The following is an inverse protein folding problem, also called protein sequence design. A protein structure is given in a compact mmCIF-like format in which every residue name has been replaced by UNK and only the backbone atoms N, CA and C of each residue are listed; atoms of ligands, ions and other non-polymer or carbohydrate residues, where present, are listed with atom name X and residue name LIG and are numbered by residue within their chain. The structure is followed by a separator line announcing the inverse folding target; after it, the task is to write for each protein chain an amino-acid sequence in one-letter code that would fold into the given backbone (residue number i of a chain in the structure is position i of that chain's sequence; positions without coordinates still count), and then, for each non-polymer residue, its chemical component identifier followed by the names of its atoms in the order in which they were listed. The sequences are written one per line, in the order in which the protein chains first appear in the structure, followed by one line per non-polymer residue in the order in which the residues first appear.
data_IF_268027931155
#
_entry.id   IF_268027931155
#
_cell.length_a   1.000
_cell.length_b   1.000
_cell.length_c   1.000
_cell.angle_alpha   90.00
_cell.angle_beta   90.00
_cell.angle_gamma   90.00
#
_symmetry.space_group_name_H-M   'P 1'
#
loop_
_entity.id
_entity.type
_entity.pdbx_description
1 polymer ?
#
# COMPACT_ATOMS: atom_id res chain seq x y z
N UNK A 1 0.93 -12.51 30.35
CA UNK A 1 0.25 -11.63 31.11
C UNK A 1 -0.78 -12.41 32.64
N UNK A 2 -1.23 -13.35 32.57
CA UNK A 2 -1.83 -13.85 33.75
C UNK A 2 -1.11 -14.66 34.65
N UNK A 3 0.86 -15.37 34.14
CA UNK A 3 1.25 -15.93 34.94
C UNK A 3 2.30 -15.43 35.62
N UNK A 4 2.34 -13.36 35.57
CA UNK A 4 3.37 -12.98 36.35
C UNK A 4 2.79 -11.49 36.43
N UNK A 5 1.24 -11.62 36.88
CA UNK A 5 0.43 -10.40 37.62
C UNK A 5 0.82 -9.69 39.02
N UNK A 6 1.31 -10.86 39.37
CA UNK A 6 2.26 -10.29 40.83
C UNK A 6 3.67 -9.95 40.85
N UNK A 7 4.04 -9.68 39.74
CA UNK A 7 5.68 -9.09 39.93
C UNK A 7 5.65 -7.94 39.77
N UNK A 8 6.56 -7.20 40.57
CA UNK A 8 6.98 -5.64 40.79
C UNK A 8 7.31 -5.47 39.32
N UNK A 9 6.71 -4.38 38.94
CA UNK A 9 7.52 -3.46 37.96
C UNK A 9 8.09 -2.25 38.27
N UNK A 10 9.71 -2.01 37.98
CA UNK A 10 10.29 -0.84 38.11
C UNK A 10 9.88 0.60 38.48
N UNK A 11 10.58 0.89 39.15
CA UNK A 11 9.62 2.68 38.87
C UNK A 11 9.68 3.50 37.44
N UNK A 12 11.09 3.10 36.98
CA UNK A 12 11.15 3.51 35.24
C UNK A 12 10.48 2.85 34.32
N UNK A 13 9.81 1.75 34.50
CA UNK A 13 9.34 0.48 33.54
C UNK A 13 8.13 1.41 34.15
N UNK A 14 7.38 1.50 35.18
CA UNK A 14 5.95 2.33 35.15
C UNK A 14 5.77 3.90 34.46
N UNK A 15 7.23 4.55 34.69
CA UNK A 15 7.20 5.87 34.30
C UNK A 15 6.97 5.80 33.16
N UNK A 16 7.88 4.84 32.18
CA UNK A 16 7.42 5.02 30.46
C UNK A 16 6.11 4.40 30.56
N UNK A 17 5.95 3.47 31.03
CA UNK A 17 3.99 3.22 30.47
C UNK A 17 3.25 4.28 31.03
N UNK A 18 3.42 5.09 31.72
CA UNK A 18 2.51 6.20 32.26
C UNK A 18 2.88 7.35 31.38
N UNK A 19 3.80 7.52 30.58
CA UNK A 19 4.04 8.34 29.81
C UNK A 19 3.45 7.85 28.25
N UNK A 20 3.35 6.67 27.92
CA UNK A 20 2.81 6.05 26.64
C UNK A 20 1.71 5.89 27.03
N UNK A 21 0.57 5.91 28.42
CA UNK A 21 -0.76 5.83 28.00
C UNK A 21 -1.08 7.66 27.90
N UNK A 22 0.02 8.51 28.46
CA UNK A 22 -0.62 9.94 28.74
C UNK A 22 -0.91 10.44 26.92
N UNK A 23 0.52 10.47 26.10
CA UNK A 23 0.05 10.19 24.72
C UNK A 23 -0.66 9.32 24.45
N UNK A 24 -1.32 8.04 24.74
CA UNK A 24 -2.15 7.67 24.39
C UNK A 24 -3.85 8.45 24.53
N UNK A 25 -3.83 9.02 25.38
CA UNK A 25 -4.87 9.33 25.57
C UNK A 25 -5.17 10.84 24.82
N UNK A 26 -4.30 11.37 24.43
CA UNK A 26 -4.31 12.41 23.32
C UNK A 26 -4.79 11.52 21.65
N UNK A 27 -4.96 10.58 21.70
CA UNK A 27 -5.12 9.72 20.59
C UNK A 27 -4.43 9.02 19.55
N UNK A 28 -3.32 9.49 20.01
CA UNK A 28 -2.34 8.74 19.45
C UNK A 28 -1.96 7.30 18.92
N UNK A 29 -1.94 6.51 17.70
CA UNK A 29 -1.95 5.10 17.70
C UNK A 29 -1.21 4.58 18.57
N UNK A 30 -1.85 3.11 18.91
CA UNK A 30 -1.04 2.50 19.72
C UNK A 30 0.39 1.78 19.00
N UNK A 31 0.05 1.54 17.76
CA UNK A 31 1.04 0.86 16.37
C UNK A 31 2.83 2.03 16.58
N UNK A 32 1.88 3.76 16.66
CA UNK A 32 3.05 4.42 15.83
C UNK A 32 3.57 4.66 17.65
N UNK A 33 2.82 4.73 18.95
CA UNK A 33 3.59 4.81 20.11
C UNK A 33 4.76 3.59 20.58
N UNK A 34 4.60 2.06 19.66
CA UNK A 34 5.14 0.99 19.80
C UNK A 34 6.35 1.12 18.85
N UNK A 35 5.74 1.64 17.76
CA UNK A 35 6.53 1.53 16.06
C UNK A 35 6.48 0.12 15.73
N UNK A 36 5.16 -0.17 16.04
CA UNK A 36 5.06 -1.85 15.59
C UNK A 36 3.45 -2.21 14.88
N UNK A 37 3.91 -2.60 13.95
CA UNK A 37 2.72 -2.84 13.32
C UNK A 37 2.47 -3.96 12.22
N UNK A 38 1.50 -5.50 12.94
CA UNK A 38 1.46 -6.55 12.22
C UNK A 38 -0.03 -6.16 10.87
N UNK A 39 0.95 -6.93 9.51
CA UNK A 39 0.38 -7.37 8.41
C UNK A 39 0.72 -8.37 7.80
N UNK A 40 -0.27 -8.95 7.59
CA UNK A 40 0.24 -10.28 6.68
C UNK A 40 0.64 -11.57 7.56
N UNK A 41 0.46 -11.31 8.88
CA UNK A 41 1.73 -11.95 9.87
C UNK A 41 3.03 -11.47 9.75
N UNK A 42 3.64 -10.34 9.32
CA UNK A 42 5.15 -10.11 9.20
C UNK A 42 4.55 -8.68 10.14
N UNK A 43 5.68 -8.36 11.59
CA UNK A 43 5.99 -7.43 12.09
C UNK A 43 6.52 -6.04 11.35
N UNK A 44 6.08 -4.74 10.86
CA UNK A 44 6.57 -3.35 10.21
C UNK A 44 6.53 -2.80 11.08
N UNK A 45 8.06 -1.65 11.11
CA UNK A 45 7.76 -0.31 11.95
C UNK A 45 7.14 0.47 11.30
N UNK A 46 6.58 1.18 12.43
CA UNK A 46 5.70 2.34 11.73
C UNK A 46 6.13 3.31 12.36
N UNK A 47 5.95 4.72 12.00
CA UNK A 47 5.48 6.13 12.75
C UNK A 47 4.89 6.99 11.86
N UNK A 48 4.82 8.07 12.55
CA UNK A 48 4.19 9.36 11.77
C UNK A 48 3.98 9.79 10.75
N UNK A 49 5.30 8.92 9.72
CA UNK A 49 5.21 9.20 8.53
C UNK A 49 4.51 8.41 7.55
N UNK A 50 4.09 7.69 7.90
CA UNK A 50 3.34 6.53 7.18
C UNK A 50 1.95 5.74 7.34
N UNK A 51 0.82 6.06 6.85
CA UNK A 51 0.02 5.08 7.04
C UNK A 51 0.20 3.51 8.05
N UNK A 52 -0.71 3.70 8.98
CA UNK A 52 -0.36 2.44 9.68
C UNK A 52 -1.34 1.36 8.75
N UNK A 53 -0.30 -0.10 8.47
CA UNK A 53 -0.66 -1.28 7.72
C UNK A 53 -2.52 -1.61 8.14
N UNK A 54 -3.27 -1.53 7.46
CA UNK A 54 -4.97 -1.57 8.02
C UNK A 54 -5.04 -3.79 7.49
N UNK A 55 -6.02 -4.09 8.19
CA UNK A 55 -5.78 -5.56 7.91
C UNK A 55 -6.83 -5.48 6.64
N UNK A 56 -7.99 -5.05 6.44
CA UNK A 56 -8.65 -4.75 5.30
C UNK A 56 -7.34 -4.46 3.89
N UNK A 57 -6.49 -4.24 3.59
CA UNK A 57 -5.09 -4.50 3.09
C UNK A 57 -4.66 -5.56 2.44
N UNK A 58 -4.89 -6.41 3.15
CA UNK A 58 -4.53 -7.71 3.19
C UNK A 58 -5.59 -8.39 2.15
N UNK A 59 -6.37 -8.23 1.96
CA UNK A 59 -7.59 -8.42 0.95
C UNK A 59 -6.90 -7.97 -0.58
N UNK A 60 -6.01 -7.10 -0.83
CA UNK A 60 -5.09 -6.56 -1.97
C UNK A 60 -3.95 -7.05 -2.21
N UNK A 61 -3.33 -7.60 -1.29
CA UNK A 61 -2.38 -8.39 -1.04
C UNK A 61 -2.63 -9.92 -1.74
N UNK A 62 -3.56 -10.69 -0.97
CA UNK A 62 -4.30 -11.83 -1.11
C UNK A 62 -4.97 -12.01 -2.64
N UNK A 63 -5.15 -11.17 -3.30
CA UNK A 63 -5.36 -11.03 -4.84
C UNK A 63 -4.63 -10.73 -5.73
N UNK A 64 -3.34 -9.79 -5.05
CA UNK A 64 -2.12 -9.69 -5.67
C UNK A 64 -1.62 -11.33 -6.04
N UNK A 65 -1.61 -12.32 -5.26
CA UNK A 65 -0.97 -13.51 -4.85
C UNK A 65 -1.73 -14.12 -5.78
N UNK A 66 -3.11 -14.59 -5.68
CA UNK A 66 -3.42 -15.00 -6.79
C UNK A 66 -2.88 -15.02 -8.51
N UNK A 67 -3.38 -13.66 -8.56
CA UNK A 67 -3.05 -13.21 -9.99
C UNK A 67 -1.60 -13.35 -10.20
N UNK A 68 -0.42 -13.68 -9.40
CA UNK A 68 0.44 -13.70 -9.78
C UNK A 68 1.09 -14.94 -10.30
N UNK A 69 0.43 -16.21 -9.76
CA UNK A 69 0.20 -17.30 -10.08
C UNK A 69 1.12 -18.10 -10.24
N UNK A 70 1.63 -18.38 -11.51
CA UNK A 70 2.81 -19.50 -11.60
C UNK A 70 3.35 -18.26 -13.21
N UNK A 71 3.62 -16.78 -12.72
CA UNK A 71 4.57 -16.29 -13.19
C UNK A 71 5.67 -16.23 -12.84
N UNK A 72 6.86 -16.57 -13.34
CA UNK A 72 8.11 -17.12 -13.00
C UNK A 72 8.83 -15.54 -12.27
N UNK A 73 9.39 -15.72 -11.19
CA UNK A 73 10.53 -14.14 -11.02
C UNK A 73 9.70 -12.75 -11.62
N UNK A 74 7.98 -12.63 -11.00
CA UNK A 74 7.24 -11.34 -11.21
C UNK A 74 8.09 -10.41 -10.81
N UNK A 75 7.37 -8.96 -11.65
CA UNK A 75 8.35 -7.91 -11.23
C UNK A 75 6.99 -6.99 -11.09
N UNK A 76 7.05 -6.12 -9.71
CA UNK A 76 6.09 -5.90 -8.68
C UNK A 76 6.33 -4.32 -8.92
N UNK A 77 5.06 -3.46 -9.59
CA UNK A 77 5.46 -2.01 -9.27
C UNK A 77 3.92 -1.65 -7.83
N UNK A 78 4.63 -1.49 -6.90
CA UNK A 78 3.66 -0.80 -5.42
C UNK A 78 3.80 0.57 -5.60
N UNK A 79 2.44 1.60 -6.06
CA UNK A 79 2.45 3.04 -6.44
C UNK A 79 1.70 2.89 -5.19
N UNK A 80 2.41 4.58 -4.30
CA UNK A 80 2.02 4.84 -3.20
C UNK A 80 2.11 3.88 -1.75
N UNK A 81 3.67 3.53 -2.07
CA UNK A 81 4.05 2.27 -1.44
C UNK A 81 3.83 2.36 0.14
N UNK A 82 4.52 3.51 1.05
CA UNK A 82 4.20 3.81 2.31
C UNK A 82 5.42 3.42 3.14
N UNK A 83 4.54 2.46 4.20
CA UNK A 83 5.45 2.07 4.75
C UNK A 83 6.19 0.23 4.10
N UNK A 84 5.82 0.03 2.82
CA UNK A 84 6.31 -0.71 1.64
C UNK A 84 5.44 -2.35 2.13
N UNK A 85 4.50 -2.17 2.87
CA UNK A 85 3.84 -3.41 3.78
C UNK A 85 3.30 -4.25 2.66
N UNK A 86 2.51 -3.46 1.59
CA UNK A 86 1.87 -4.75 0.61
C UNK A 86 3.42 -4.97 -0.35
N UNK A 87 4.31 -4.17 -1.09
CA UNK A 87 5.03 -4.77 -2.03
C UNK A 87 5.83 -5.89 -1.14
N UNK A 88 6.28 -5.80 0.31
CA UNK A 88 7.19 -5.91 1.09
C UNK A 88 6.61 -7.70 1.30
N UNK A 89 5.24 -7.61 2.11
CA UNK A 89 4.44 -9.40 1.84
C UNK A 89 4.50 -9.47 0.77
N UNK A 90 4.29 -9.59 -0.62
CA UNK A 90 4.51 -9.85 -1.71
C UNK A 90 5.78 -10.41 -2.17
N UNK A 91 7.03 -10.13 -1.48
CA UNK A 91 8.18 -10.18 -2.25
C UNK A 91 8.47 -11.58 -0.77
N UNK A 92 7.81 -11.64 0.39
CA UNK A 92 7.80 -12.17 1.65
C UNK A 92 7.44 -13.87 0.63
N UNK A 93 6.00 -13.95 0.42
CA UNK A 93 5.77 -14.84 -0.20
C UNK A 93 6.14 -14.71 -1.60
N UNK A 94 6.53 -14.29 -2.19
CA UNK A 94 6.96 -14.71 -3.30
C UNK A 94 8.68 -14.57 -3.58
N UNK A 95 9.12 -15.82 -3.36
CA UNK A 95 11.01 -15.51 -2.98
C UNK A 95 11.50 -15.10 -3.59
N UNK A 96 10.88 -15.61 -5.45
CA UNK A 96 11.65 -15.47 -6.82
C UNK A 96 10.94 -14.14 -7.21
N UNK A 97 10.45 -13.12 -6.54
CA UNK A 97 9.75 -11.90 -6.97
C UNK A 97 10.51 -10.96 -6.33
N UNK A 98 10.81 -9.63 -7.42
CA UNK A 98 11.37 -8.51 -7.19
C UNK A 98 10.49 -7.21 -7.28
N UNK A 99 10.59 -6.42 -6.92
CA UNK A 99 9.73 -5.12 -7.08
C UNK A 99 10.00 -3.50 -6.24
N UNK A 100 9.47 -2.59 -7.20
CA UNK A 100 9.71 -1.64 -6.89
C UNK A 100 8.48 -0.69 -6.41
N UNK A 101 8.89 0.04 -4.98
CA UNK A 101 7.94 1.07 -4.29
C UNK A 101 8.52 2.15 -4.52
N UNK A 102 7.15 2.73 -4.93
CA UNK A 102 7.23 4.16 -5.39
C UNK A 102 6.13 4.94 -4.15
N UNK A 103 6.49 6.31 -3.94
CA UNK A 103 6.13 7.41 -3.06
C UNK A 103 6.55 8.44 -3.23
N UNK A 104 5.46 9.59 -2.77
CA UNK A 104 5.92 11.11 -2.88
C UNK A 104 6.78 11.90 -1.92
N UNK A 105 6.64 10.71 -0.54
CA UNK A 105 7.25 11.22 0.58
C UNK A 105 8.61 10.28 0.67
N UNK A 106 9.64 11.37 0.53
CA UNK A 106 11.41 10.51 1.17
C UNK A 106 11.31 9.88 2.56
N UNK A 107 10.40 10.63 3.55
CA UNK A 107 10.31 10.16 4.95
C UNK A 107 9.40 8.93 4.85
N UNK A 108 8.54 8.59 4.17
CA UNK A 108 7.84 6.87 4.19
C UNK A 108 9.09 6.22 3.39
N UNK A 109 9.84 6.51 2.29
CA UNK A 109 10.32 5.77 1.43
C UNK A 109 11.67 5.21 2.65
N UNK A 110 12.26 5.89 3.82
CA UNK A 110 13.22 5.86 4.60
C UNK A 110 12.82 4.56 5.38
N UNK A 111 10.71 4.71 5.80
CA UNK A 111 10.36 3.65 6.70
C UNK A 111 10.12 2.57 5.75
N UNK A 112 9.63 2.22 4.45
CA UNK A 112 9.81 1.48 3.65
C UNK A 112 11.44 0.37 3.66
N UNK A 113 12.18 1.15 3.17
CA UNK A 113 13.89 0.54 3.43
C UNK A 113 13.93 0.30 4.62
N UNK A 114 13.50 0.70 6.02
CA UNK A 114 14.00 -0.15 7.15
C UNK A 114 13.40 -1.12 7.06
N UNK A 115 11.95 -1.31 6.86
CA UNK A 115 10.97 -2.49 7.09
C UNK A 115 11.94 -3.69 6.12
N UNK A 116 12.08 -3.19 4.99
CA UNK A 116 13.27 -4.35 4.08
C UNK A 116 13.98 -4.60 4.73
N UNK A 117 15.28 -3.61 4.89
CA UNK A 117 15.89 -4.53 5.90
C UNK A 117 15.77 -5.06 7.17
N UNK A 118 14.66 -5.03 7.58
CA UNK A 118 14.32 -5.67 9.23
C UNK A 118 13.51 -6.78 8.66
N UNK A 119 12.72 -7.31 7.40
CA UNK A 119 12.67 -8.41 6.71
C UNK A 119 13.42 -9.27 5.72
N UNK A 120 14.96 -8.73 5.72
CA UNK A 120 16.01 -9.33 4.97
C UNK A 120 15.43 -9.24 3.41
N UNK A 121 14.61 -8.47 2.82
CA UNK A 121 14.10 -8.29 1.53
C UNK A 121 14.94 -7.02 0.43
N UNK A 122 15.95 -6.45 1.37
CA UNK A 122 16.66 -5.61 0.91
C UNK A 122 16.99 -5.65 -0.31
N UNK A 123 17.25 -6.78 -0.70
CA UNK A 123 18.00 -7.45 -2.06
C UNK A 123 17.06 -6.97 -3.03
N UNK A 124 15.65 -7.28 -3.28
CA UNK A 124 14.59 -7.60 -4.37
C UNK A 124 13.42 -6.34 -3.89
N UNK A 125 13.55 -5.73 -3.38
CA UNK A 125 12.94 -4.15 -3.05
C UNK A 125 13.93 -2.85 -3.44
N UNK A 126 13.29 -2.34 -4.52
CA UNK A 126 14.19 -0.91 -5.25
C UNK A 126 12.63 0.20 -4.75
N UNK A 127 13.27 1.38 -4.27
CA UNK A 127 12.29 2.45 -3.32
C UNK A 127 13.06 3.66 -4.44
N UNK A 128 11.92 4.38 -4.93
CA UNK A 128 11.47 5.50 -6.01
C UNK A 128 11.04 6.87 -5.34
N UNK A 129 11.52 7.60 -4.87
CA UNK A 129 10.87 8.70 -4.87
C UNK A 129 10.24 9.61 -6.37
N UNK A 130 8.91 9.58 -6.27
CA UNK A 130 8.53 10.08 -7.37
C UNK A 130 6.66 10.29 -7.02
N UNK A 131 6.53 11.72 -7.51
CA UNK A 131 4.86 11.79 -7.75
C UNK A 131 4.44 10.81 -8.70
N UNK A 132 3.63 9.60 -8.85
CA UNK A 132 3.66 8.28 -9.44
C UNK A 132 4.34 8.60 -10.69
N UNK A 133 4.26 8.60 -11.48
CA UNK A 133 5.42 8.27 -12.19
C UNK A 133 6.15 9.25 -13.39
N UNK A 134 6.03 10.59 -12.24
CA UNK A 134 7.31 11.69 -13.21
C UNK A 134 8.43 11.50 -13.21
N UNK A 135 9.05 10.68 -12.02
CA UNK A 135 10.52 10.66 -12.19
C UNK A 135 10.95 10.14 -13.19
N UNK A 136 12.38 10.36 -13.23
CA UNK A 136 13.38 10.16 -14.39
C UNK A 136 13.28 8.76 -14.37
N UNK A 137 13.64 7.62 -13.55
CA UNK A 137 13.20 6.24 -13.67
C UNK A 137 12.22 5.98 -14.27
N UNK A 138 11.08 6.71 -14.50
CA UNK A 138 9.97 6.05 -15.40
C UNK A 138 9.88 6.39 -16.79
N UNK A 139 10.99 7.44 -17.49
CA UNK A 139 11.24 7.99 -18.41
C UNK A 139 12.17 7.59 -19.24
N UNK A 140 13.06 6.78 -18.47
CA UNK A 140 14.26 6.30 -19.20
C UNK A 140 14.15 4.62 -19.12
N UNK A 141 12.91 4.10 -18.39
CA UNK A 141 12.59 2.56 -18.82
C UNK A 141 11.42 2.56 -19.31
N UNK A 142 10.30 3.78 -19.63
CA UNK A 142 9.34 3.81 -20.47
C UNK A 142 9.58 3.96 -21.63
N UNK A 143 11.16 4.32 -22.54
CA UNK A 143 11.34 4.67 -23.76
C UNK A 143 11.39 3.14 -24.64
N UNK A 144 11.68 2.56 -24.62
CA UNK A 144 11.79 1.11 -25.03
C UNK A 144 11.33 -0.13 -24.68
N UNK A 145 11.28 -0.56 -23.15
CA UNK A 145 10.51 -1.61 -22.56
C UNK A 145 9.30 -1.22 -21.98
N UNK A 146 8.25 -0.83 -22.47
CA UNK A 146 6.67 -0.90 -22.53
C UNK A 146 6.44 -1.84 -21.69
N UNK A 147 6.36 -2.15 -20.64
CA UNK A 147 5.79 -3.64 -20.02
C UNK A 147 6.96 -4.71 -18.74
N UNK A 148 7.57 -3.66 -17.84
CA UNK A 148 8.52 -4.46 -17.14
C UNK A 148 7.70 -4.71 -16.08
N UNK A 149 6.30 -4.36 -15.51
CA UNK A 149 5.79 -5.21 -14.55
C UNK A 149 4.88 -6.37 -14.96
N UNK A 150 4.55 -7.21 -14.30
CA UNK A 150 3.02 -8.18 -14.10
C UNK A 150 2.31 -7.67 -13.11
N UNK A 151 2.74 -7.11 -12.37
CA UNK A 151 1.61 -6.47 -10.75
C UNK A 151 2.26 -4.95 -11.42
N UNK A 152 0.92 -4.11 -11.17
CA UNK A 152 1.00 -2.97 -10.51
C UNK A 152 -0.21 -2.61 -9.60
N UNK A 153 0.36 -2.50 -8.11
CA UNK A 153 -0.85 -2.39 -7.57
C UNK A 153 -0.67 -1.26 -6.64
N UNK A 154 -1.58 -0.49 -6.04
CA UNK A 154 -1.45 0.38 -5.24
C UNK A 154 -2.87 0.77 -4.39
N UNK A 155 -2.58 1.23 -2.86
CA UNK A 155 -3.56 1.71 -1.85
C UNK A 155 -3.03 3.05 -1.83
N UNK A 156 -3.76 4.17 -3.19
CA UNK A 156 -3.57 5.61 -3.19
C UNK A 156 -4.47 6.14 -2.08
N UNK A 157 -4.49 6.87 -2.08
CA UNK A 157 -5.27 8.34 -0.79
C UNK A 157 -6.32 8.01 -1.53
N UNK A 158 -7.66 8.22 -1.20
CA UNK A 158 -9.08 8.04 -1.79
C UNK A 158 -10.06 8.75 -0.94
N UNK A 159 -9.75 9.73 0.44
CA UNK A 159 -10.42 9.69 0.86
C UNK A 159 -10.77 11.52 0.16
N UNK A 160 -11.97 11.75 0.13
CA UNK A 160 -12.63 13.49 -0.72
C UNK A 160 -12.02 14.38 0.93
N UNK A 161 -11.38 15.28 0.28
CA UNK A 161 -10.39 16.11 0.62
C UNK A 161 -11.79 16.62 2.39
N UNK A 162 -12.88 17.22 1.70
CA UNK A 162 -13.77 17.16 2.95
C UNK A 162 -14.08 16.86 3.97
N UNK A 163 -13.88 15.35 3.61
CA UNK A 163 -14.55 14.29 4.35
C UNK A 163 -13.08 14.12 5.37
N UNK A 164 -12.19 14.30 5.38
CA UNK A 164 -11.15 14.08 6.18
C UNK A 164 -11.29 14.61 7.76
N UNK A 165 -11.96 15.77 7.75
CA UNK A 165 -12.39 16.78 8.99
C UNK A 165 -13.45 15.70 9.41
N UNK A 166 -13.96 15.34 8.83
CA UNK A 166 -14.97 13.77 9.89
C UNK A 166 -14.67 12.81 10.30
N UNK A 167 -13.59 12.37 9.88
CA UNK A 167 -12.85 11.41 10.39
C UNK A 167 -12.53 11.04 11.94
N UNK A 168 -12.40 10.20 12.61
CA UNK A 168 -12.18 9.62 13.83
C UNK A 168 -10.97 10.60 14.14
N UNK A 169 -10.37 11.08 15.36
CA UNK A 169 -9.25 12.06 15.37
C UNK A 169 -8.11 11.23 15.83
N UNK A 170 -8.52 9.95 16.19
CA UNK A 170 -7.07 9.56 15.54
C UNK A 170 -6.18 8.97 14.55
N UNK A 171 -7.61 9.04 13.53
CA UNK A 171 -6.55 8.65 11.81
C UNK A 171 -6.78 10.39 11.66
N UNK A 172 -7.45 11.37 11.65
CA UNK A 172 -7.44 12.40 11.36
C UNK A 172 -6.03 13.48 12.14
N UNK A 173 -5.40 13.02 13.36
CA UNK A 173 -4.58 14.04 14.10
C UNK A 173 -3.41 13.42 13.48
N UNK A 174 -3.33 12.20 13.19
CA UNK A 174 -2.07 11.35 13.54
C UNK A 174 -1.49 10.36 12.12
N UNK A 175 -2.58 10.07 11.54
CA UNK A 175 -2.21 9.34 9.57
C UNK A 175 -1.67 10.80 8.72
N UNK A 176 -0.61 10.43 8.42
CA UNK A 176 -0.25 11.53 7.18
C UNK A 176 -0.99 12.26 6.42
N UNK A 177 -1.81 13.74 6.27
CA UNK A 177 -2.35 13.71 5.69
C UNK A 177 -2.60 13.29 4.18
N UNK A 178 -1.62 14.11 3.35
CA UNK A 178 -0.76 13.14 2.43
C UNK A 178 -1.20 11.60 1.88
N UNK A 179 -1.26 10.79 2.70
CA UNK A 179 -2.07 9.53 2.94
C UNK A 179 -3.42 8.92 3.12
N UNK A 180 -3.95 10.31 2.88
CA UNK A 180 -5.45 10.32 3.53
C UNK A 180 -6.30 10.86 1.67
N UNK A 181 -5.48 12.29 1.61
CA UNK A 181 -6.07 13.26 0.69
C UNK A 181 -6.36 12.86 -0.92
N UNK A 182 -7.47 11.97 -1.50
CA UNK A 182 -7.85 11.72 -2.16
C UNK A 182 -8.20 13.46 -3.91
N UNK A 183 -7.85 14.29 -2.78
CA UNK A 183 -8.54 15.58 -3.54
C UNK A 183 -10.11 15.66 -3.53
N UNK A 184 -10.77 16.09 -4.46
CA UNK A 184 -11.83 16.53 -4.04
C UNK A 184 -13.31 15.74 -4.62
N UNK A 185 -12.88 14.28 -4.89
CA UNK A 185 -14.02 13.27 -5.48
C UNK A 185 -13.13 12.35 -4.31
N UNK A 186 -12.21 12.03 -4.10
CA UNK A 186 -11.46 10.83 -3.54
C UNK A 186 -10.85 10.00 -5.04
N UNK A 187 -11.22 10.05 -6.05
CA UNK A 187 -10.33 9.50 -6.76
C UNK A 187 -9.70 10.06 -7.96
N UNK A 188 -8.70 10.90 -7.69
CA UNK A 188 -7.50 11.32 -8.20
C UNK A 188 -6.76 10.50 -8.57
N UNK A 189 -5.89 10.17 -7.40
CA UNK A 189 -5.49 9.20 -7.90
C UNK A 189 -5.26 7.64 -8.56
N UNK A 190 -6.40 7.28 -8.78
CA UNK A 190 -7.10 6.47 -9.68
C UNK A 190 -6.98 6.75 -10.71
N UNK A 191 -7.43 7.85 -11.50
CA UNK A 191 -7.63 8.66 -12.86
C UNK A 191 -5.86 8.48 -13.33
N UNK A 192 -5.26 8.93 -12.51
CA UNK A 192 -3.99 9.36 -12.98
C UNK A 192 -2.77 8.36 -13.33
N UNK A 193 -3.34 7.19 -12.07
CA UNK A 193 -2.52 5.51 -12.30
C UNK A 193 -3.04 4.75 -13.42
N UNK A 194 -4.31 5.06 -13.99
CA UNK A 194 -5.09 3.95 -14.93
C UNK A 194 -4.43 4.75 -16.07
N UNK A 195 -4.37 6.18 -16.09
CA UNK A 195 -4.00 6.37 -17.40
C UNK A 195 -2.82 5.78 -17.92
N UNK A 196 -1.61 5.92 -17.42
CA UNK A 196 -0.53 5.49 -17.62
C UNK A 196 0.13 4.07 -17.23
N UNK A 197 -0.79 3.11 -16.59
CA UNK A 197 -0.14 1.78 -16.05
C UNK A 197 -0.11 0.71 -16.99
N UNK A 198 -0.78 1.05 -17.83
CA UNK A 198 -1.15 0.15 -19.34
C UNK A 198 0.53 0.66 -19.87
N UNK A 199 1.23 1.75 -19.72
CA UNK A 199 2.49 1.90 -20.30
C UNK A 199 3.71 0.72 -19.42
N UNK A 200 2.98 0.43 -18.30
CA UNK A 200 4.11 -0.41 -17.20
C UNK A 200 4.07 -1.29 -17.33
N UNK A 201 2.86 -2.00 -17.79
CA UNK A 201 2.56 -3.37 -17.30
C UNK A 201 2.85 -4.38 -18.95
N UNK A 202 3.37 -5.69 -18.34
CA UNK A 202 3.62 -6.22 -19.69
C UNK A 202 2.28 -6.91 -20.00
N UNK A 203 2.11 -7.09 -21.50
CA UNK A 203 1.01 -8.00 -21.67
C UNK A 203 0.15 -9.00 -21.36
N UNK A 204 -0.83 -8.71 -20.55
CA UNK A 204 -1.31 -10.07 -19.45
C UNK A 204 -1.13 -9.88 -17.97
N UNK A 205 -0.14 -8.17 -17.89
CA UNK A 205 0.00 -8.14 -16.27
C UNK A 205 -1.34 -7.26 -15.26
N UNK A 206 -1.43 -7.06 -14.47
CA UNK A 206 -2.55 -7.01 -13.74
C UNK A 206 -2.06 -5.58 -12.84
N UNK A 207 -3.47 -4.74 -13.06
CA UNK A 207 -3.83 -3.99 -12.46
C UNK A 207 -4.56 -3.78 -11.08
N UNK A 208 -3.92 -3.24 -9.78
CA UNK A 208 -5.00 -3.56 -8.95
C UNK A 208 -4.97 -2.55 -7.70
N UNK A 209 -6.30 -2.21 -7.02
CA UNK A 209 -6.07 -0.92 -6.34
C UNK A 209 -7.43 -1.68 -5.31
N UNK A 210 -6.24 -0.76 -3.98
CA UNK A 210 -7.60 -0.95 -2.45
C UNK A 210 -8.21 0.54 -3.04
N UNK A 211 -9.18 0.64 -2.36
CA UNK A 211 -10.28 1.82 -2.52
C UNK A 211 -11.19 1.32 -1.52
N UNK A 212 -11.88 2.58 -1.60
CA UNK A 212 -12.65 3.09 -0.37
C UNK A 212 -14.32 2.39 -0.77
N UNK A 213 -14.94 1.84 -0.09
CA UNK A 213 -16.21 0.77 -0.02
C UNK A 213 -16.95 1.10 -0.93
N UNK A 214 -17.30 2.76 -1.19
CA UNK A 214 -18.09 3.59 -2.00
C UNK A 214 -17.62 3.99 -3.79
N UNK A 215 -16.66 3.33 -3.77
CA UNK A 215 -15.90 3.68 -5.13
C UNK A 215 -15.62 2.41 -6.22
N UNK A 216 -15.94 1.46 -6.33
CA UNK A 216 -15.77 0.40 -6.88
C UNK A 216 -16.42 0.71 -7.96
N UNK A 217 -17.69 1.48 -8.42
CA UNK A 217 -18.16 1.19 -9.33
C UNK A 217 -17.11 2.26 -10.42
N UNK A 218 -17.54 3.38 -9.51
CA UNK A 218 -16.37 4.58 -10.30
C UNK A 218 -15.27 3.93 -10.92
N UNK A 219 -14.04 3.42 -10.04
CA UNK A 219 -12.98 2.49 -10.18
C UNK A 219 -12.75 1.94 -11.43
N UNK A 220 -14.03 0.90 -11.54
CA UNK A 220 -14.08 -0.21 -12.22
C UNK A 220 -14.50 0.14 -13.71
N UNK A 221 -14.85 1.24 -13.21
CA UNK A 221 -15.44 2.43 -14.71
C UNK A 221 -14.43 3.09 -15.85
N UNK A 222 -13.41 3.40 -14.75
CA UNK A 222 -12.43 4.12 -15.52
C UNK A 222 -11.26 3.17 -15.77
N UNK A 223 -10.74 1.76 -15.15
CA UNK A 223 -10.43 0.72 -15.43
C UNK A 223 -10.41 0.29 -17.02
N UNK A 224 -11.93 0.19 -17.16
CA UNK A 224 -12.26 -0.65 -18.68
C UNK A 224 -12.53 0.10 -19.12
N UNK A 225 -12.95 1.94 -19.41
CA UNK A 225 -12.45 2.70 -20.08
C UNK A 225 -11.02 3.28 -20.80
N UNK A 226 -9.77 2.51 -20.09
CA UNK A 226 -8.75 2.70 -20.22
C UNK A 226 -8.27 1.26 -20.52
N UNK A 227 -8.93 0.41 -21.03
CA UNK A 227 -8.46 -0.52 -22.32
C UNK A 227 -8.45 -2.07 -20.61
N UNK A 228 -8.57 -1.96 -19.81
CA UNK A 228 -8.21 -2.82 -19.10
C UNK A 228 -9.44 -4.14 -19.37
N UNK A 229 -8.92 -5.48 -19.07
CA UNK A 229 -10.44 -6.26 -19.26
C UNK A 229 -10.39 -7.29 -18.00
N UNK A 230 -11.65 -8.40 -17.66
CA UNK A 230 -11.63 -8.94 -16.65
C UNK A 230 -11.82 -8.03 -15.74
N UNK A 231 -12.46 -6.95 -15.69
CA UNK A 231 -12.86 -5.75 -14.34
C UNK A 231 -13.36 -6.85 -13.29
N UNK A 232 -13.09 -6.93 -12.21
CA UNK A 232 -13.75 -7.21 -10.77
C UNK A 232 -13.91 -6.47 -9.71
N UNK A 233 -14.34 -6.50 -8.98
CA UNK A 233 -14.82 -5.72 -7.25
C UNK A 233 -14.97 -6.85 -6.88
N UNK A 234 -13.40 -6.67 -5.78
CA UNK A 234 -13.25 -7.78 -4.58
C UNK A 234 -13.55 -6.99 -3.37
N UNK A 235 -14.88 -7.95 -2.61
CA UNK A 235 -14.98 -7.68 -1.35
C UNK A 235 -14.02 -8.39 -0.07
N UNK A 236 -13.58 -6.91 0.73
CA UNK A 236 -13.32 -7.95 2.27
C UNK A 236 -14.04 -8.48 2.89
N UNK A 237 -13.46 -9.26 4.30
CA UNK A 237 -13.83 -10.17 4.83
C UNK A 237 -15.31 -9.35 5.38
N UNK A 238 -15.79 -8.43 5.83
CA UNK A 238 -16.86 -7.71 6.00
C UNK A 238 -18.03 -7.52 5.21
N UNK A 239 -17.60 -7.84 3.59
CA UNK A 239 -18.67 -7.61 2.70
C UNK A 239 -18.84 -5.81 1.75
N UNK A 240 -18.06 -5.33 2.57
CA UNK A 240 -17.46 -4.25 1.59
C UNK A 240 -16.67 -4.48 0.25
N UNK A 241 -16.69 -3.16 -0.54
CA UNK A 241 -15.99 -3.45 -1.69
C UNK A 241 -15.06 -2.97 -1.23
N UNK A 242 -13.74 -3.75 -1.40
CA UNK A 242 -12.39 -3.28 -1.16
C UNK A 242 -11.19 -3.38 -2.13
N UNK A 243 -11.04 -4.26 -2.92
CA UNK A 243 -10.12 -3.90 -4.40
C UNK A 243 -11.03 -4.10 -6.06
N UNK A 244 -10.19 -3.46 -6.15
CA UNK A 244 -10.73 -3.54 -8.11
C UNK A 244 -9.76 -3.80 -8.68
N UNK A 245 -9.84 -4.70 -9.42
CA UNK A 245 -8.85 -5.42 -10.27
C UNK A 245 -8.62 -5.44 -11.43
N UNK A 246 -7.88 -5.63 -12.85
CA UNK A 246 -8.10 -5.66 -14.16
C UNK A 246 -7.02 -6.00 -14.63
N UNK A 247 -6.98 -6.68 -15.85
CA UNK A 247 -6.25 -7.08 -16.80
C UNK A 247 -5.97 -6.43 -17.86
N UNK A 248 -4.49 -6.01 -18.13
CA UNK A 248 -3.77 -5.05 -19.67
C UNK A 248 -3.99 -6.63 -21.03
N UNK A 249 -4.86 -6.36 -21.53
CA UNK A 249 -5.02 -7.27 -23.21
C UNK A 249 -3.66 -7.45 -23.46
N UNK A 250 -3.45 -8.76 -23.50
CA UNK A 250 -2.32 -9.17 -24.68
C UNK A 250 -2.20 -8.88 -25.73
N UNK A 251 -1.32 -8.93 -26.25
CA UNK A 251 -0.79 -8.53 -27.68
C UNK A 251 -1.01 -9.46 -28.45
N UNK A 252 -2.07 -9.91 -28.90
CA UNK A 252 -2.31 -10.37 -30.51
C UNK A 252 -1.13 -9.82 -31.74
N UNK A 253 -0.16 -10.70 -31.55
CA UNK A 253 0.49 -10.95 -32.56
C UNK A 253 -0.22 -11.82 -33.86
N UNK A 254 -1.16 -10.98 -34.76
CA UNK A 254 -1.67 -11.22 -36.41
C UNK A 254 -0.70 -11.55 -36.80
#
# INVERSE_FOLDING_TARGET
YFAHGDEPVSDETAAEYLELIGRRAGHIPVQQLTHQAFFMGYEFYVNENVLIPRQDTETLVEEALKHLGDVEKPEILDMCTGSGCILLSLLLERQDACGTGVDVSPEALEVAKKNAGILKVENRADFVESDLFSAPYFCEKGGKDSGKYDILISNPPYIATEEIETLMEEVRLHDPRKALDGMEDGLYFYRKITAEAGRYLKPGGWLLYEIGCTQGEAVSTMMKAAGFTGVQIIKDLPGLDRVVLGQKQEEIHV
#
